data_IF_274636844539
#
_entry.id   IF_274636844539
#
_cell.length_a   1.000
_cell.length_b   1.000
_cell.length_c   1.000
_cell.angle_alpha   90.00
_cell.angle_beta   90.00
_cell.angle_gamma   90.00
#
_symmetry.space_group_name_H-M   'P 1'
#
loop_
_entity.id
_entity.type
_entity.pdbx_description
1 polymer ?
#
# COMPACT_ATOMS: atom_id res chain seq x y z
N UNK A 1 21.53 3.39 36.28
CA UNK A 1 20.03 3.41 35.93
C UNK A 1 19.61 4.91 35.29
N UNK A 2 19.69 4.84 33.80
CA UNK A 2 19.83 6.11 33.10
C UNK A 2 17.81 5.61 33.06
N UNK A 3 16.66 6.74 33.17
CA UNK A 3 15.71 6.64 32.60
C UNK A 3 15.21 7.12 31.44
N UNK A 4 15.19 6.87 30.10
CA UNK A 4 14.34 7.06 28.63
C UNK A 4 13.27 7.70 29.01
N UNK A 5 12.96 8.73 28.67
CA UNK A 5 11.84 9.49 28.97
C UNK A 5 11.22 8.78 27.08
N UNK A 6 10.20 8.21 27.30
CA UNK A 6 9.12 7.97 26.90
C UNK A 6 8.37 9.50 25.79
N UNK A 7 9.08 9.80 24.52
CA UNK A 7 8.72 11.07 23.71
C UNK A 7 6.63 9.79 23.96
N UNK A 8 5.94 11.10 23.99
CA UNK A 8 4.55 11.02 23.94
C UNK A 8 4.06 11.19 22.21
N UNK A 9 3.48 9.92 21.85
CA UNK A 9 2.83 9.93 20.38
C UNK A 9 2.19 11.24 20.20
N UNK A 10 1.54 12.23 20.72
CA UNK A 10 0.96 13.48 20.46
C UNK A 10 1.91 14.12 20.05
N UNK A 11 3.48 14.30 19.97
CA UNK A 11 4.11 15.59 19.55
C UNK A 11 5.00 14.78 17.74
N UNK A 12 4.67 13.44 17.31
CA UNK A 12 4.92 12.46 16.40
C UNK A 12 3.52 13.21 15.48
N UNK A 13 2.53 13.28 15.65
CA UNK A 13 1.62 13.57 14.85
C UNK A 13 1.46 14.99 14.55
N UNK A 14 2.24 15.82 15.29
CA UNK A 14 1.88 17.72 15.38
C UNK A 14 3.25 17.55 14.35
N UNK A 15 4.40 16.87 14.78
CA UNK A 15 5.19 17.17 13.58
C UNK A 15 5.16 16.63 12.46
N UNK A 16 4.22 15.26 12.17
CA UNK A 16 3.85 15.19 10.70
C UNK A 16 2.81 15.93 10.03
N UNK A 17 2.00 16.69 11.15
CA UNK A 17 0.98 17.52 10.64
C UNK A 17 1.52 19.16 10.31
N UNK A 18 2.78 19.36 11.18
CA UNK A 18 3.83 20.67 10.40
C UNK A 18 4.27 20.07 8.84
N UNK A 19 4.45 19.28 9.20
CA UNK A 19 5.23 18.60 7.36
C UNK A 19 3.91 18.51 6.77
N UNK A 20 3.02 18.56 6.22
CA UNK A 20 1.62 18.60 5.50
C UNK A 20 1.46 19.75 5.22
N UNK A 21 1.06 20.70 6.22
CA UNK A 21 0.74 21.94 6.66
C UNK A 21 1.94 22.98 5.69
N UNK A 22 3.19 22.55 5.49
CA UNK A 22 4.07 23.46 5.04
C UNK A 22 4.67 23.31 3.55
N UNK A 23 3.84 21.62 3.11
CA UNK A 23 3.79 21.38 1.53
C UNK A 23 2.50 21.78 1.37
N UNK A 24 1.46 22.14 2.09
CA UNK A 24 0.14 22.32 0.94
C UNK A 24 0.50 24.31 0.81
N UNK A 25 0.93 24.70 1.58
CA UNK A 25 1.57 26.46 1.97
C UNK A 25 2.20 26.59 0.61
N UNK A 26 3.25 25.87 0.13
CA UNK A 26 4.21 25.96 -1.20
C UNK A 26 3.49 26.34 -2.22
N UNK A 27 1.86 25.47 -2.39
CA UNK A 27 1.66 25.31 -3.72
C UNK A 27 0.45 26.65 -3.87
N UNK A 28 0.43 27.42 -3.22
CA UNK A 28 -0.64 28.34 -3.48
C UNK A 28 -0.70 30.22 -3.65
N UNK A 29 1.17 30.12 -4.72
CA UNK A 29 1.12 31.40 -4.68
C UNK A 29 1.59 31.38 -6.27
N UNK A 30 0.81 31.18 -6.99
CA UNK A 30 0.97 31.36 -8.56
C UNK A 30 -0.39 31.33 -8.95
N UNK A 31 -1.27 32.39 -8.80
CA UNK A 31 -2.24 32.94 -10.11
C UNK A 31 -2.59 34.13 -9.59
N UNK A 32 -2.36 35.15 -9.81
CA UNK A 32 -3.38 36.35 -9.86
C UNK A 32 -1.98 37.71 -10.89
N UNK A 33 -2.79 37.56 -12.09
CA UNK A 33 -2.32 38.55 -12.99
C UNK A 33 -3.35 38.85 -13.93
N UNK A 34 -4.30 39.58 -13.60
CA UNK A 34 -5.69 40.52 -14.13
C UNK A 34 -5.30 41.05 -15.78
N UNK A 35 -6.18 40.94 -16.27
CA UNK A 35 -6.35 41.69 -17.12
C UNK A 35 -8.02 42.27 -17.66
N UNK A 36 -8.26 43.56 -17.40
CA UNK A 36 -9.36 44.22 -17.55
C UNK A 36 -9.56 44.40 -19.01
N UNK A 37 -10.96 44.22 -19.59
CA UNK A 37 -11.00 44.57 -21.20
C UNK A 37 -12.37 45.24 -20.84
N UNK A 38 -12.58 46.35 -21.30
CA UNK A 38 -13.53 47.77 -21.70
C UNK A 38 -14.66 46.99 -22.16
N UNK A 39 -15.73 47.33 -21.64
CA UNK A 39 -17.44 47.19 -22.91
C UNK A 39 -17.13 48.31 -23.60
N UNK A 40 -18.14 47.96 -24.52
CA UNK A 40 -18.50 49.19 -25.73
C UNK A 40 -20.12 48.31 -26.58
N UNK A 41 -21.06 49.17 -26.25
CA UNK A 41 -22.44 48.71 -26.79
C UNK A 41 -22.78 48.67 -27.87
N UNK A 42 -23.61 47.85 -28.49
CA UNK A 42 -24.56 48.24 -29.69
C UNK A 42 -25.01 46.56 -30.67
N UNK A 43 -25.81 46.50 -31.28
CA UNK A 43 -27.29 47.19 -31.13
C UNK A 43 -28.21 45.89 -31.79
N UNK A 44 -28.94 46.02 -31.38
CA UNK A 44 -30.61 45.29 -31.33
C UNK A 44 -30.37 44.45 -33.40
N UNK A 45 -30.96 43.31 -33.36
CA UNK A 45 -31.92 43.38 -34.47
C UNK A 45 -32.37 41.70 -35.08
N UNK A 46 -33.20 41.02 -34.62
CA UNK A 46 -33.79 39.75 -36.01
C UNK A 46 -33.57 38.49 -35.12
N UNK A 47 -34.69 38.04 -34.91
CA UNK A 47 -35.28 36.93 -34.17
C UNK A 47 -34.74 35.76 -35.63
N UNK A 48 -34.18 34.67 -34.95
CA UNK A 48 -34.66 33.48 -35.90
C UNK A 48 -34.76 32.52 -34.46
N UNK A 49 -35.36 31.89 -34.63
CA UNK A 49 -36.23 30.27 -33.74
C UNK A 49 -35.15 29.42 -34.20
N UNK A 50 -34.01 28.75 -33.74
CA UNK A 50 -33.53 27.84 -34.05
C UNK A 50 -33.05 27.17 -32.84
N UNK A 51 -33.47 25.52 -33.06
CA UNK A 51 -33.72 24.51 -31.96
C UNK A 51 -32.83 24.66 -31.07
N UNK A 52 -33.14 24.12 -29.84
CA UNK A 52 -32.02 23.89 -28.65
C UNK A 52 -31.49 22.53 -29.11
N UNK A 53 -29.97 22.74 -29.01
CA UNK A 53 -28.75 21.66 -28.88
C UNK A 53 -29.07 20.58 -27.27
N UNK A 54 -29.02 19.22 -28.09
CA UNK A 54 -29.37 18.50 -26.97
C UNK A 54 -28.77 18.39 -26.07
N UNK A 55 -28.55 18.33 -24.39
CA UNK A 55 -27.25 18.24 -23.56
C UNK A 55 -26.94 17.01 -23.90
N UNK A 56 -26.06 17.59 -24.05
CA UNK A 56 -24.51 16.68 -24.06
C UNK A 56 -24.26 16.21 -22.68
N UNK A 57 -24.81 15.05 -22.41
CA UNK A 57 -24.58 14.25 -21.49
C UNK A 57 -22.63 14.57 -21.15
N UNK A 58 -22.10 15.30 -20.31
CA UNK A 58 -20.82 14.97 -20.35
C UNK A 58 -20.81 14.36 -19.36
N UNK A 59 -20.61 12.85 -19.58
CA UNK A 59 -19.97 11.67 -18.81
C UNK A 59 -18.73 12.25 -18.24
N UNK A 60 -18.40 12.88 -18.01
CA UNK A 60 -17.15 12.62 -17.50
C UNK A 60 -16.57 11.61 -16.78
N UNK A 61 -16.16 10.67 -17.65
CA UNK A 61 -15.10 9.35 -17.12
C UNK A 61 -14.24 9.46 -15.89
N UNK A 62 -14.13 9.71 -15.36
CA UNK A 62 -13.24 9.78 -14.36
C UNK A 62 -12.58 8.73 -14.33
N UNK A 63 -11.35 8.62 -15.58
CA UNK A 63 -10.17 7.82 -16.08
C UNK A 63 -8.98 8.12 -14.56
N UNK A 64 -9.54 7.18 -13.42
CA UNK A 64 -9.20 6.75 -12.43
C UNK A 64 -8.00 5.33 -12.81
N UNK A 65 -6.26 6.29 -13.31
CA UNK A 65 -5.66 5.87 -13.39
C UNK A 65 -4.94 4.71 -12.09
N UNK A 66 -5.55 3.43 -12.10
CA UNK A 66 -5.44 2.55 -11.29
C UNK A 66 -3.82 2.07 -11.01
N UNK A 67 -3.13 2.31 -10.02
CA UNK A 67 -1.99 2.09 -9.71
C UNK A 67 -2.00 0.36 -9.28
N UNK A 68 -0.47 0.00 -8.74
CA UNK A 68 -0.08 -1.30 -8.28
C UNK A 68 0.93 -1.53 -7.22
N UNK A 69 1.08 -2.15 -5.92
CA UNK A 69 1.93 -2.26 -5.56
C UNK A 69 1.90 -3.52 -4.98
N UNK A 70 3.31 -4.39 -4.90
CA UNK A 70 3.33 -5.73 -4.95
C UNK A 70 4.42 -5.83 -3.35
N UNK A 71 3.88 -6.52 -2.34
CA UNK A 71 4.25 -6.93 -1.31
C UNK A 71 4.65 -8.52 -1.52
N UNK A 72 5.42 -8.65 -0.25
CA UNK A 72 6.10 -9.95 0.56
C UNK A 72 5.86 -9.91 1.84
N UNK A 73 5.01 -10.47 2.58
CA UNK A 73 5.12 -10.58 4.24
C UNK A 73 4.45 -12.20 4.69
N UNK A 74 5.09 -13.12 4.46
CA UNK A 74 5.09 -14.57 4.79
C UNK A 74 4.12 -14.80 4.29
N UNK A 75 3.35 -15.81 4.82
CA UNK A 75 2.53 -16.14 4.24
C UNK A 75 0.82 -15.54 3.25
N UNK A 76 0.82 -15.39 2.20
CA UNK A 76 -0.13 -14.64 1.43
C UNK A 76 -0.96 -14.58 1.92
N UNK A 77 -1.92 -15.80 2.58
CA UNK A 77 -3.40 -15.84 2.98
C UNK A 77 -3.39 -14.67 4.31
N UNK A 78 -2.26 -14.13 4.97
CA UNK A 78 -2.37 -13.31 6.01
C UNK A 78 -2.50 -11.77 5.54
N UNK A 79 -1.64 -11.69 4.35
CA UNK A 79 -1.38 -10.46 3.81
C UNK A 79 -2.64 -9.88 3.46
N UNK A 80 -3.98 -10.55 2.81
CA UNK A 80 -5.03 -10.24 1.65
C UNK A 80 -5.68 -9.20 2.68
N UNK A 81 -6.04 -9.53 3.74
CA UNK A 81 -7.19 -9.39 4.60
C UNK A 81 -6.84 -7.30 4.95
N UNK A 82 -6.13 -7.30 5.39
CA UNK A 82 -5.77 -6.17 5.84
C UNK A 82 -5.49 -4.81 4.80
N UNK A 83 -5.27 -5.77 3.54
CA UNK A 83 -4.83 -4.53 2.57
C UNK A 83 -7.06 -4.50 1.73
N UNK A 84 -7.66 -5.64 1.74
CA UNK A 84 -9.08 -5.41 0.85
C UNK A 84 -9.49 -4.81 2.51
N UNK A 85 -9.58 -4.46 3.49
CA UNK A 85 -10.50 -3.35 4.27
C UNK A 85 -10.04 -2.38 4.17
N UNK A 86 -8.85 -1.88 3.42
CA UNK A 86 -8.63 -0.69 3.07
C UNK A 86 -9.30 0.40 1.87
N UNK A 87 -10.25 0.98 1.62
CA UNK A 87 -10.89 2.30 1.77
C UNK A 87 -9.80 2.62 0.55
N UNK A 88 -10.50 2.39 -1.25
CA UNK A 88 -9.34 2.69 -2.14
C UNK A 88 -8.87 1.58 -2.69
N UNK A 89 -8.51 0.31 -2.24
CA UNK A 89 -7.96 -0.40 -2.72
C UNK A 89 -9.62 -1.36 -3.39
N UNK A 90 -9.17 -2.03 -4.83
CA UNK A 90 -9.71 -2.35 -5.64
C UNK A 90 -9.79 -3.70 -5.38
N UNK A 91 -8.42 -4.00 -5.66
CA UNK A 91 -8.49 -5.78 -5.45
C UNK A 91 -6.76 -6.10 -5.45
N UNK A 92 -6.89 -7.18 -3.92
CA UNK A 92 -5.77 -8.17 -4.04
C UNK A 92 -5.81 -9.68 -5.20
N UNK A 93 -4.36 -9.92 -5.12
CA UNK A 93 -3.87 -11.07 -5.64
C UNK A 93 -2.89 -11.72 -5.28
N UNK A 94 -3.13 -12.81 -4.37
CA UNK A 94 -2.09 -13.69 -3.98
C UNK A 94 -1.51 -14.13 -5.19
N UNK A 95 0.09 -14.30 -4.83
CA UNK A 95 0.58 -14.98 -6.04
C UNK A 95 2.70 -15.05 -5.48
N UNK A 96 3.17 -15.08 -6.72
CA UNK A 96 4.98 -15.24 -6.16
C UNK A 96 5.60 -14.23 -7.37
N UNK A 97 6.69 -14.05 -6.83
CA UNK A 97 7.56 -13.04 -7.46
C UNK A 97 8.74 -13.08 -7.21
N UNK A 98 9.79 -12.47 -7.86
CA UNK A 98 10.95 -12.56 -7.16
C UNK A 98 12.25 -13.11 -7.67
N UNK A 99 11.58 -14.20 -7.92
CA UNK A 99 12.42 -15.54 -8.39
C UNK A 99 12.90 -15.97 -10.18
N UNK A 100 12.82 -17.31 -10.15
CA UNK A 100 13.76 -17.24 -11.71
C UNK A 100 12.99 -18.58 -12.18
N UNK A 101 12.07 -18.82 -11.98
CA UNK A 101 10.99 -20.19 -12.47
C UNK A 101 9.83 -19.20 -13.05
N UNK A 102 9.90 -19.95 -14.43
CA UNK A 102 8.82 -19.54 -15.06
C UNK A 102 7.50 -20.30 -14.50
N UNK A 103 6.35 -19.63 -14.68
CA UNK A 103 5.20 -20.09 -14.41
C UNK A 103 5.11 -21.08 -13.39
N UNK A 104 5.53 -20.38 -11.59
CA UNK A 104 5.87 -21.13 -10.87
C UNK A 104 4.77 -22.22 -10.20
N UNK A 105 4.54 -23.30 -10.04
CA UNK A 105 3.13 -23.87 -8.96
C UNK A 105 3.94 -23.51 -7.63
N UNK A 106 2.48 -23.20 -6.70
CA UNK A 106 2.48 -23.58 -5.39
C UNK A 106 4.04 -24.52 -4.68
N UNK A 107 3.27 -25.86 -5.30
CA UNK A 107 4.65 -27.05 -4.67
C UNK A 107 5.88 -26.37 -5.29
N UNK A 108 6.27 -26.14 -5.84
CA UNK A 108 7.50 -25.24 -6.16
C UNK A 108 8.06 -24.33 -5.82
N UNK A 109 7.15 -23.26 -5.08
CA UNK A 109 7.51 -21.99 -4.46
C UNK A 109 7.79 -22.62 -2.90
N UNK A 110 6.58 -23.66 -2.24
CA UNK A 110 6.66 -23.41 -1.15
C UNK A 110 7.75 -24.96 -0.80
N UNK A 111 8.49 -25.64 -1.35
CA UNK A 111 9.93 -26.01 -1.62
C UNK A 111 10.55 -25.76 -1.48
N UNK A 112 10.88 -24.08 -1.59
CA UNK A 112 11.78 -22.94 -1.36
C UNK A 112 13.13 -22.92 -2.22
N UNK A 113 13.05 -23.55 -3.42
CA UNK A 113 14.08 -23.80 -4.92
C UNK A 113 14.15 -23.19 -6.39
N UNK A 114 12.46 -22.43 -6.04
CA UNK A 114 12.40 -21.01 -7.26
C UNK A 114 13.08 -19.54 -7.02
N UNK A 115 13.81 -19.38 -5.89
CA UNK A 115 14.15 -17.94 -5.43
C UNK A 115 12.67 -17.11 -5.38
N UNK A 116 11.69 -17.38 -5.88
CA UNK A 116 9.81 -16.52 -5.36
C UNK A 116 9.96 -16.68 -3.90
N UNK A 117 8.89 -15.29 -3.83
CA UNK A 117 8.21 -15.37 -2.60
C UNK A 117 7.13 -15.14 -2.70
N UNK A 118 6.15 -16.12 -2.16
CA UNK A 118 5.02 -15.71 -1.32
C UNK A 118 4.77 -14.20 -1.39
N UNK A 119 3.52 -13.76 -2.45
CA UNK A 119 4.00 -12.20 -2.56
C UNK A 119 1.95 -12.10 -2.73
N UNK A 120 1.53 -10.73 -2.36
CA UNK A 120 0.31 -9.83 -2.58
C UNK A 120 0.76 -8.69 -3.61
N UNK A 121 0.00 -8.61 -4.65
CA UNK A 121 -0.34 -7.55 -5.77
C UNK A 121 -1.37 -6.39 -5.12
N UNK A 122 -1.67 -5.37 -4.65
CA UNK A 122 -2.69 -5.27 -4.45
C UNK A 122 -2.59 -3.57 -5.52
N UNK A 123 -3.95 -3.52 -6.13
CA UNK A 123 -4.36 -2.46 -7.00
C UNK A 123 -4.70 -1.19 -6.33
N UNK A 124 -4.97 -0.21 -6.54
CA UNK A 124 -5.33 0.48 -5.50
C UNK A 124 -5.43 2.03 -6.58
N UNK A 125 -6.58 2.74 -5.87
CA UNK A 125 -6.80 4.26 -6.51
C UNK A 125 -5.83 4.96 -5.46
N UNK A 126 -5.07 5.60 -6.35
CA UNK A 126 -3.83 6.91 -5.27
C UNK A 126 -4.78 8.14 -5.50
N UNK A 127 -6.29 8.08 -5.92
CA UNK A 127 -6.69 9.35 -5.18
C UNK A 127 -7.44 9.17 -4.29
N UNK A 128 -7.99 7.93 -3.50
CA UNK A 128 -8.20 7.22 -2.28
C UNK A 128 -7.30 6.62 -1.17
N UNK A 129 -6.47 5.85 -1.57
CA UNK A 129 -5.42 5.57 -0.62
C UNK A 129 -3.78 5.92 -1.75
N UNK A 130 -3.14 6.65 -0.76
CA UNK A 130 -1.71 6.62 -0.88
C UNK A 130 -1.20 5.68 -0.73
N UNK A 131 0.24 5.28 -1.50
CA UNK A 131 1.06 4.48 -1.65
C UNK A 131 2.09 4.22 0.45
N UNK A 132 1.89 5.60 0.82
CA UNK A 132 2.64 5.51 1.91
C UNK A 132 1.20 4.60 3.05
N UNK A 133 0.08 4.62 2.71
CA UNK A 133 -0.87 4.02 3.08
C UNK A 133 -1.15 2.32 3.64
N UNK A 134 -0.79 2.13 1.87
CA UNK A 134 -0.25 0.63 1.54
C UNK A 134 0.77 0.16 2.46
N UNK A 135 2.09 0.68 2.70
CA UNK A 135 3.41 0.78 3.12
C UNK A 135 3.11 0.90 4.73
N UNK A 136 2.56 1.55 4.94
CA UNK A 136 1.86 1.41 6.84
C UNK A 136 1.48 0.06 7.23
N UNK A 137 0.37 0.26 6.19
CA UNK A 137 -0.41 -1.54 6.38
C UNK A 137 0.72 -2.76 6.52
N UNK A 138 1.63 -2.70 5.31
CA UNK A 138 2.54 -3.55 5.55
C UNK A 138 3.62 -3.73 6.53
N UNK A 139 4.08 -2.72 6.92
CA UNK A 139 4.70 -3.09 8.00
C UNK A 139 4.53 -3.15 9.15
N UNK A 140 3.01 -3.05 9.82
CA UNK A 140 1.71 -3.35 10.89
C UNK A 140 1.63 -4.40 10.34
N UNK A 141 2.12 -5.46 9.54
CA UNK A 141 1.41 -6.56 9.26
C UNK A 141 2.45 -7.67 8.95
N UNK A 142 3.68 -7.35 9.72
CA UNK A 142 5.20 -8.38 9.48
C UNK A 142 5.76 -8.03 10.51
N UNK A 143 6.37 -9.09 11.09
CA UNK A 143 7.84 -9.02 11.80
C UNK A 143 8.98 -8.76 10.92
N UNK A 144 9.81 -7.28 10.71
CA UNK A 144 10.27 -6.94 9.73
C UNK A 144 11.76 -7.23 10.94
N UNK A 145 11.72 -8.23 11.79
CA UNK A 145 13.29 -8.50 12.56
C UNK A 145 13.66 -9.99 12.40
N UNK A 146 13.07 -10.61 11.70
CA UNK A 146 12.85 -11.56 11.01
C UNK A 146 13.36 -12.14 10.03
N UNK A 147 14.60 -12.89 9.06
CA UNK A 147 15.25 -12.79 8.30
C UNK A 147 15.17 -14.28 7.85
N UNK A 148 14.16 -15.22 8.61
CA UNK A 148 14.62 -16.15 8.19
C UNK A 148 12.88 -16.59 7.73
N UNK A 149 11.94 -15.85 8.12
CA UNK A 149 10.42 -16.06 6.97
C UNK A 149 10.03 -15.32 8.08
N UNK A 150 8.83 -15.93 8.31
CA UNK A 150 7.41 -14.96 8.81
C UNK A 150 6.83 -15.68 10.10
N UNK A 151 7.00 -15.39 11.28
CA UNK A 151 6.05 -16.04 12.22
C UNK A 151 6.18 -17.81 12.46
N UNK A 152 5.48 -18.70 12.00
CA UNK A 152 5.58 -19.68 11.78
C UNK A 152 6.40 -20.19 10.51
N UNK A 153 6.38 -19.76 9.74
CA UNK A 153 6.68 -19.90 7.94
C UNK A 153 8.07 -19.82 8.28
N UNK A 154 8.82 -20.64 7.89
CA UNK A 154 10.45 -20.53 7.71
C UNK A 154 10.50 -21.18 6.23
N UNK A 155 11.74 -19.95 5.84
CA UNK A 155 12.26 -20.28 4.79
C UNK A 155 12.43 -19.03 3.77
N UNK A 156 13.51 -18.80 2.57
CA UNK A 156 13.48 -18.01 1.79
C UNK A 156 12.21 -17.89 0.78
N UNK A 157 11.27 -18.63 0.55
CA UNK A 157 9.95 -18.13 0.42
C UNK A 157 8.90 -17.25 0.95
N UNK A 158 9.08 -17.34 2.20
CA UNK A 158 8.28 -16.63 3.27
C UNK A 158 8.85 -14.97 3.53
N UNK A 159 10.48 -14.56 3.58
CA UNK A 159 10.59 -13.19 3.44
C UNK A 159 10.00 -12.48 3.19
N UNK A 160 10.13 -11.14 4.27
CA UNK A 160 9.29 -10.44 3.84
C UNK A 160 10.47 -9.23 2.59
N UNK A 161 9.87 -8.45 1.76
CA UNK A 161 10.00 -7.44 0.91
C UNK A 161 9.03 -6.76 -0.12
N UNK A 162 9.46 -5.84 0.17
CA UNK A 162 8.68 -4.67 -1.06
C UNK A 162 9.61 -4.66 -2.32
N UNK A 163 8.37 -4.67 -3.26
CA UNK A 163 8.71 -4.77 -4.89
C UNK A 163 8.14 -3.27 -5.46
N UNK A 164 9.39 -2.46 -5.52
CA UNK A 164 8.77 -0.85 -6.01
C UNK A 164 8.73 -0.67 -7.79
N UNK A 165 7.57 -0.40 -8.32
CA UNK A 165 7.34 -0.17 -9.34
C UNK A 165 7.91 0.83 -10.31
N UNK A 166 8.25 1.69 -9.49
CA UNK A 166 8.65 3.71 -9.92
C UNK A 166 9.50 4.11 -8.80
N UNK A 167 10.28 5.19 -9.50
CA UNK A 167 11.39 5.55 -8.03
C UNK A 167 10.81 6.12 -7.52
N UNK A 168 9.60 6.25 -7.44
CA UNK A 168 8.49 7.42 -6.47
C UNK A 168 8.18 5.93 -5.27
N UNK A 169 8.00 4.90 -5.09
CA UNK A 169 7.51 3.60 -5.21
C UNK A 169 9.08 3.28 -4.18
N UNK A 170 9.77 3.65 -4.63
CA UNK A 170 11.60 3.30 -4.07
C UNK A 170 11.69 4.06 -2.86
N UNK A 171 11.55 5.28 -3.32
CA UNK A 171 12.06 6.32 -2.20
C UNK A 171 11.05 6.24 -0.93
N UNK A 172 9.66 6.06 -1.17
CA UNK A 172 8.76 5.85 -0.01
C UNK A 172 8.92 5.13 0.81
N UNK A 173 9.47 3.83 0.53
CA UNK A 173 9.66 2.52 0.45
C UNK A 173 10.79 2.36 1.51
N UNK A 174 11.84 2.80 1.00
CA UNK A 174 13.16 3.21 1.46
C UNK A 174 12.70 4.13 3.03
N UNK A 175 12.52 5.09 2.32
CA UNK A 175 11.96 6.05 3.82
C UNK A 175 11.48 5.68 4.91
N UNK A 176 10.10 4.85 4.72
CA UNK A 176 8.97 4.09 5.93
C UNK A 176 10.20 3.11 6.17
N UNK A 177 11.27 2.03 5.18
CA UNK A 177 11.95 1.07 6.03
C UNK A 177 13.16 1.65 7.53
N UNK A 178 13.29 2.94 6.55
CA UNK A 178 14.53 3.80 8.25
C UNK A 178 13.73 4.46 8.74
N UNK A 179 12.28 4.74 8.82
CA UNK A 179 11.29 4.88 9.58
C UNK A 179 11.32 3.64 10.87
N UNK A 180 10.89 2.35 10.06
CA UNK A 180 11.00 1.29 10.96
C UNK A 180 12.26 0.95 12.02
N UNK A 181 13.32 1.14 11.28
CA UNK A 181 14.43 0.40 11.59
C UNK A 181 14.66 1.39 13.09
N UNK A 182 14.46 2.45 12.80
CA UNK A 182 14.39 3.64 13.75
C UNK A 182 13.93 3.61 15.12
N UNK A 183 12.54 3.43 14.70
CA UNK A 183 11.45 3.21 15.59
C UNK A 183 12.00 1.74 16.69
N UNK A 184 12.35 0.25 16.02
CA UNK A 184 12.70 -0.68 16.53
C UNK A 184 14.22 -0.30 16.78
N UNK A 185 14.69 0.33 16.73
CA UNK A 185 16.03 0.41 17.66
C UNK A 185 17.23 -0.18 16.96
N UNK A 186 16.88 -0.86 15.09
CA UNK A 186 17.75 -1.47 14.67
C UNK A 186 17.75 -1.73 13.23
N UNK A 187 18.72 -2.54 12.72
CA UNK A 187 18.24 -2.87 11.02
C UNK A 187 17.07 -3.91 10.83
N UNK A 188 16.36 -3.49 9.76
CA UNK A 188 14.76 -4.35 9.65
C UNK A 188 15.59 -5.24 8.49
N UNK A 189 14.91 -6.60 8.25
CA UNK A 189 15.34 -7.49 7.33
C UNK A 189 14.63 -7.70 6.45
N UNK A 190 13.37 -6.56 6.14
CA UNK A 190 12.78 -6.81 4.88
C UNK A 190 13.63 -5.75 3.56
N UNK A 191 13.88 -6.71 2.49
CA UNK A 191 14.05 -6.22 1.49
C UNK A 191 13.11 -4.85 0.73
N UNK A 192 13.61 -4.26 -0.38
CA UNK A 192 13.32 -2.94 -1.01
C UNK A 192 13.89 -3.66 -2.24
N UNK A 193 13.13 -4.18 -3.49
CA UNK A 193 13.55 -4.83 -4.86
C UNK A 193 12.92 -3.81 -5.52
N UNK A 194 13.46 -3.91 -7.15
CA UNK A 194 12.64 -3.65 -7.86
C UNK A 194 11.31 -4.63 -8.60
N UNK A 195 10.19 -4.36 -8.88
CA UNK A 195 9.43 -5.17 -9.56
C UNK A 195 10.08 -5.84 -10.27
N UNK A 196 9.40 -7.39 -10.55
CA UNK A 196 9.68 -8.65 -11.44
C UNK A 196 8.39 -8.86 -11.59
N UNK A 197 8.90 -10.08 -12.73
CA UNK A 197 7.47 -10.87 -13.14
C UNK A 197 6.62 -11.72 -11.85
N UNK A 198 5.42 -10.80 -11.80
CA UNK A 198 4.56 -11.73 -10.86
C UNK A 198 3.46 -12.60 -11.29
N UNK A 199 3.19 -14.16 -10.73
CA UNK A 199 2.59 -14.89 -11.34
C UNK A 199 1.40 -15.17 -9.86
N UNK A 200 0.21 -15.09 -10.84
CA UNK A 200 -0.74 -15.20 -9.84
C UNK A 200 -1.00 -17.23 -9.31
N UNK A 201 -1.02 -16.94 -7.83
CA UNK A 201 -1.21 -18.11 -7.16
C UNK A 201 -2.52 -18.87 -7.67
N UNK A 202 -2.81 -19.99 -6.98
CA UNK A 202 -3.69 -20.86 -7.98
C UNK A 202 -4.92 -20.42 -6.93
N UNK A 203 -6.28 -20.47 -7.81
CA UNK A 203 -7.48 -19.63 -7.34
C UNK A 203 -7.97 -20.38 -5.87
N UNK A 204 -7.11 -21.60 -5.66
CA UNK A 204 -7.82 -22.12 -4.29
C UNK A 204 -6.92 -21.23 -2.80
N UNK A 205 -5.93 -20.58 -3.29
CA UNK A 205 -5.18 -19.50 -2.46
C UNK A 205 -5.81 -18.20 -2.56
N UNK A 206 -6.90 -17.83 -3.26
CA UNK A 206 -7.51 -16.27 -3.74
C UNK A 206 -8.35 -16.27 -2.74
N UNK A 207 -8.58 -14.81 -1.96
CA UNK A 207 -9.65 -14.01 -1.01
C UNK A 207 -9.68 -15.73 0.64
N UNK A 208 -8.64 -16.26 0.22
CA UNK A 208 -8.36 -17.03 1.67
C UNK A 208 -9.04 -17.29 3.09
N UNK A 209 -9.12 -16.05 3.74
CA UNK A 209 -9.28 -15.93 4.67
C UNK A 209 -10.79 -15.42 4.58
N UNK A 210 -11.76 -15.36 3.23
CA UNK A 210 -13.06 -15.19 3.16
C UNK A 210 -13.71 -16.74 2.48
N UNK A 211 -13.09 -17.56 1.64
CA UNK A 211 -13.51 -18.96 1.82
C UNK A 211 -12.93 -20.19 2.37
N UNK A 212 -12.59 -19.81 3.47
CA UNK A 212 -11.96 -20.87 4.59
C UNK A 212 -11.40 -19.80 5.75
N UNK A 213 -12.65 -19.29 5.91
CA UNK A 213 -12.67 -18.72 7.85
C UNK A 213 -12.07 -19.59 9.18
N UNK A 214 -12.60 -20.70 8.72
CA UNK A 214 -12.31 -21.18 10.06
C UNK A 214 -10.98 -21.73 10.26
N UNK A 215 -10.26 -22.51 8.98
CA UNK A 215 -9.28 -22.87 9.12
C UNK A 215 -8.11 -21.82 8.73
N UNK A 216 -8.12 -20.43 7.96
CA UNK A 216 -8.14 -18.92 8.42
C UNK A 216 -7.66 -18.75 9.51
N UNK A 217 -8.52 -18.57 10.83
CA UNK A 217 -8.12 -18.32 11.98
C UNK A 217 -7.12 -19.11 12.84
N UNK A 218 -7.53 -20.74 12.17
CA UNK A 218 -6.80 -21.73 13.09
C UNK A 218 -5.33 -21.21 12.94
N UNK A 219 -4.99 -21.06 11.62
CA UNK A 219 -3.68 -20.93 11.06
C UNK A 219 -2.97 -19.50 11.36
N UNK A 220 -3.69 -18.75 11.52
CA UNK A 220 -3.43 -17.68 12.35
C UNK A 220 -2.84 -17.39 13.46
N UNK A 221 -3.65 -18.00 13.99
CA UNK A 221 -3.38 -18.43 15.90
C UNK A 221 -2.52 -18.97 15.83
N UNK A 222 -2.72 -20.12 15.53
CA UNK A 222 -1.14 -21.47 15.32
C UNK A 222 0.05 -20.64 15.16
N UNK A 223 0.10 -20.06 14.29
CA UNK A 223 1.34 -19.20 14.25
C UNK A 223 1.79 -17.92 15.03
N UNK A 224 0.75 -18.11 15.95
CA UNK A 224 1.28 -17.12 17.22
C UNK A 224 1.44 -15.25 16.47
N UNK A 225 1.15 -15.47 15.11
CA UNK A 225 1.11 -14.17 13.67
C UNK A 225 1.05 -12.75 14.78
N UNK A 226 -0.89 -12.85 15.73
CA UNK A 226 -0.73 -11.32 16.08
C UNK A 226 -0.06 -10.88 17.57
N UNK A 227 -0.26 -12.61 18.28
CA UNK A 227 1.03 -12.15 19.46
C UNK A 227 2.20 -11.56 19.21
N UNK A 228 2.88 -12.13 18.04
CA UNK A 228 4.22 -11.40 17.52
C UNK A 228 4.03 -10.18 16.95
N UNK A 229 3.21 -9.39 16.47
CA UNK A 229 3.06 -7.92 16.10
C UNK A 229 2.49 -7.39 17.15
N UNK A 230 1.74 -7.71 18.23
CA UNK A 230 1.72 -6.73 19.44
C UNK A 230 2.74 -7.03 19.88
N UNK A 231 4.16 -7.81 19.93
CA UNK A 231 5.82 -7.42 20.53
C UNK A 231 6.06 -6.71 19.92
N UNK A 232 6.05 -6.91 18.88
CA UNK A 232 7.02 -5.60 17.94
C UNK A 232 6.60 -4.36 17.75
N UNK A 233 4.67 -4.14 17.21
CA UNK A 233 4.49 -2.91 17.30
C UNK A 233 3.44 -2.64 18.77
N UNK A 234 3.34 -2.92 19.79
CA UNK A 234 2.81 -2.42 20.88
C UNK A 234 1.08 -2.70 20.25
N UNK A 235 0.71 -1.82 20.94
CA UNK A 235 -0.68 -0.90 21.02
C UNK A 235 -0.98 -0.50 19.31
N UNK A 236 0.02 -0.21 18.49
CA UNK A 236 0.10 0.42 16.88
C UNK A 236 -0.66 -0.93 16.29
N UNK A 237 -0.15 -2.39 16.72
CA UNK A 237 -0.49 -3.30 16.07
C UNK A 237 -2.20 -3.91 16.03
N UNK A 238 -2.99 -3.22 17.05
CA UNK A 238 -4.91 -3.21 16.58
C UNK A 238 -5.15 -1.88 15.83
N UNK A 239 -4.20 -1.17 14.92
CA UNK A 239 -5.04 -0.18 14.08
C UNK A 239 -4.69 -0.21 13.14
N UNK A 240 -4.75 -1.76 12.86
CA UNK A 240 -4.69 -2.34 11.51
C UNK A 240 -5.31 -3.50 11.15
N UNK A 241 -5.76 -3.86 12.52
CA UNK A 241 -7.00 -5.57 12.34
C UNK A 241 -8.47 -5.53 11.93
#
# INVERSE_FOLDING_TARGET
MIKLKSQQPAQIREAVQEIIQKLLVGLSVVVLIGTTVACAPTDTSALATEGLPAATDISTSVDTSLSTATFAGGCFWCMEKPFDELSGVVSTISGYTGGQVEDPTYTQVSNGNTGHVEAMQVTYDPDQVGYAILLDTFWHNIDPLDDRGQFCDKGSQYRSAIFYESAEQQQLAEAAKQTVADQLGGPVATDILPAATFYPAEDYHQNYYQTHPVRYRVYRFGCGRDQRLSEVWGEDASAHD
#
